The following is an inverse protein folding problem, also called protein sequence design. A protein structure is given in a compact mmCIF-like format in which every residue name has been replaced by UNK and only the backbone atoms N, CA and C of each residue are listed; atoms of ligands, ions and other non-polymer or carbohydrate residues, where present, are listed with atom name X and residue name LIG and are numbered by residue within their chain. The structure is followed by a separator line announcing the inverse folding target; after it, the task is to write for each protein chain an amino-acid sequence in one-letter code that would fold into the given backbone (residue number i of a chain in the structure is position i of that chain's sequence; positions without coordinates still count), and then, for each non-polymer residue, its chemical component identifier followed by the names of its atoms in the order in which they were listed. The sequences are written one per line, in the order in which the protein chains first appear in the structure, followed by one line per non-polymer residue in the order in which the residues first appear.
data_IF_236906397270
#
_entry.id   IF_236906397270
#
_cell.length_a   1.000
_cell.length_b   1.000
_cell.length_c   1.000
_cell.angle_alpha   90.00
_cell.angle_beta   90.00
_cell.angle_gamma   90.00
#
_symmetry.space_group_name_H-M   'P 1'
#
loop_
_entity.id
_entity.type
_entity.pdbx_description
1 polymer ?
#
# COMPACT_ATOMS: atom_id res chain seq x y z
N UNK A 1 -7.03 0.78 -7.18
CA UNK A 1 -6.63 0.41 -8.26
C UNK A 1 -6.48 0.52 -9.23
N UNK A 2 -7.30 0.52 -10.14
CA UNK A 2 -7.39 0.46 -11.60
C UNK A 2 -6.37 1.79 -11.90
N UNK A 3 -6.73 2.96 -11.13
CA UNK A 3 -5.94 3.93 -11.48
C UNK A 3 -4.82 4.22 -11.22
N UNK A 4 -4.28 3.39 -10.72
CA UNK A 4 -2.99 3.50 -10.66
C UNK A 4 -2.50 1.99 -11.45
N UNK A 5 -2.95 1.07 -12.03
CA UNK A 5 -2.47 0.05 -13.19
C UNK A 5 -2.71 1.11 -14.47
N UNK A 6 -3.35 2.22 -14.78
CA UNK A 6 -3.56 2.86 -15.66
C UNK A 6 -2.64 3.87 -15.92
N UNK A 7 -1.71 4.28 -14.46
CA UNK A 7 -0.87 5.01 -14.26
C UNK A 7 0.28 4.96 -14.55
N UNK A 8 0.21 3.30 -14.62
CA UNK A 8 1.92 2.69 -14.55
C UNK A 8 2.87 3.14 -15.91
N UNK A 9 2.17 3.24 -16.93
CA UNK A 9 2.87 3.82 -18.24
C UNK A 9 3.61 5.21 -18.27
N UNK A 10 3.32 5.89 -17.14
CA UNK A 10 3.89 7.34 -17.17
C UNK A 10 4.85 7.09 -15.27
N UNK A 11 5.09 6.52 -14.91
CA UNK A 11 5.57 6.05 -13.34
C UNK A 11 7.25 6.60 -14.05
N UNK A 12 7.64 6.11 -15.09
CA UNK A 12 9.14 6.40 -15.40
C UNK A 12 9.15 8.10 -15.83
N UNK A 13 7.90 8.51 -15.87
CA UNK A 13 8.16 10.07 -16.65
C UNK A 13 7.83 10.96 -15.23
N UNK A 14 6.91 10.77 -14.54
CA UNK A 14 6.43 11.67 -13.64
C UNK A 14 6.43 11.01 -11.95
N UNK A 15 6.53 11.38 -11.16
CA UNK A 15 6.22 10.69 -9.72
C UNK A 15 5.32 10.47 -9.51
N UNK A 16 4.53 9.10 -9.26
CA UNK A 16 3.38 9.08 -8.74
C UNK A 16 3.02 8.84 -7.07
N UNK A 17 1.71 9.84 -6.55
CA UNK A 17 1.21 9.41 -5.61
C UNK A 17 -0.20 9.25 -5.21
N UNK A 18 -0.31 7.91 -4.52
CA UNK A 18 -1.79 7.97 -4.30
C UNK A 18 -2.17 8.41 -2.80
N UNK A 19 -3.33 8.55 -3.31
CA UNK A 19 -4.38 8.62 -2.29
C UNK A 19 -6.05 8.05 -2.22
N UNK A 20 -6.74 8.01 -1.27
CA UNK A 20 -7.72 7.61 -1.27
C UNK A 20 -7.81 6.29 -1.26
N UNK A 21 -8.94 5.35 -0.85
CA UNK A 21 -8.83 4.00 -0.61
C UNK A 21 -7.87 3.37 0.34
N UNK A 22 -7.13 3.75 0.54
CA UNK A 22 -5.92 3.10 1.26
C UNK A 22 -6.36 3.34 2.67
N UNK A 23 -6.60 1.61 3.48
CA UNK A 23 -7.44 1.87 4.11
C UNK A 23 -6.08 0.68 5.23
N UNK A 24 -5.50 0.12 4.68
CA UNK A 24 -4.26 -1.03 6.16
C UNK A 24 -2.85 -1.07 5.14
N UNK A 25 -1.80 -1.75 5.97
CA UNK A 25 -0.78 -1.56 4.89
C UNK A 25 -0.76 -2.80 4.01
N UNK A 26 -1.41 -3.55 3.49
CA UNK A 26 -1.64 -4.37 2.72
C UNK A 26 -1.70 -3.53 1.46
N UNK A 27 -2.46 -2.82 1.37
CA UNK A 27 -3.28 -1.21 0.34
C UNK A 27 -1.88 -1.04 0.33
N UNK A 28 -0.83 -0.24 1.33
CA UNK A 28 0.03 0.60 0.69
C UNK A 28 1.25 -0.34 0.02
N UNK A 29 1.23 -1.19 0.89
CA UNK A 29 2.30 -1.92 -0.08
C UNK A 29 2.33 -2.42 -1.69
N UNK A 30 0.26 -2.33 -2.02
CA UNK A 30 0.21 -2.90 -2.90
C UNK A 30 0.27 -1.69 -4.20
N UNK A 31 0.38 -0.65 -3.19
CA UNK A 31 0.60 1.00 -4.10
C UNK A 31 1.86 1.24 -4.66
N UNK A 32 2.84 0.57 -3.57
CA UNK A 32 4.58 0.65 -3.79
C UNK A 32 4.48 -0.08 -4.90
N UNK A 33 4.34 -1.12 -4.67
CA UNK A 33 5.11 -2.35 -5.59
C UNK A 33 4.28 -1.63 -7.27
N UNK A 34 3.50 -1.08 -6.96
CA UNK A 34 2.64 -0.62 -8.83
C UNK A 34 4.05 0.30 -9.03
N UNK A 35 4.62 1.23 -8.47
CA UNK A 35 5.04 2.38 -8.56
C UNK A 35 5.03 3.55 -8.00
N UNK A 36 4.17 3.67 -6.99
CA UNK A 36 4.06 4.70 -5.91
C UNK A 36 5.40 5.58 -5.14
N UNK A 37 5.57 6.26 -5.47
CA UNK A 37 6.55 6.82 -5.01
C UNK A 37 6.08 7.15 -3.29
N UNK A 38 4.97 7.68 -2.83
CA UNK A 38 4.10 7.74 -1.50
C UNK A 38 2.84 7.61 -1.87
N UNK A 39 2.52 7.27 -0.39
CA UNK A 39 0.78 6.96 -0.22
C UNK A 39 0.34 7.77 0.60
N UNK A 40 -0.86 8.64 0.61
CA UNK A 40 -1.41 9.63 1.35
C UNK A 40 -2.69 8.21 2.07
N UNK A 41 -3.02 8.86 3.58
CA UNK A 41 -3.78 8.14 4.20
C UNK A 41 -5.08 9.37 4.73
N UNK A 42 -5.49 10.25 4.16
CA UNK A 42 -5.59 11.42 4.81
C UNK A 42 -7.28 11.09 5.65
N UNK A 43 -8.03 10.30 4.95
CA UNK A 43 -9.17 10.18 5.10
C UNK A 43 -9.25 9.08 6.41
N UNK A 44 -8.31 7.93 6.15
CA UNK A 44 -8.00 7.34 7.21
C UNK A 44 -8.01 7.26 8.60
N UNK A 45 -6.55 8.23 8.05
CA UNK A 45 -6.84 8.85 9.44
C UNK A 45 -7.33 9.92 10.51
N UNK A 46 -8.30 10.50 9.59
CA UNK A 46 -9.24 11.37 10.08
C UNK A 46 -10.58 10.67 10.62
N UNK A 47 -10.87 9.42 9.87
CA UNK A 47 -11.83 8.53 10.28
C UNK A 47 -11.57 8.16 11.97
N UNK A 48 -10.05 7.23 12.49
CA UNK A 48 -9.43 6.83 13.03
C UNK A 48 -9.71 8.09 14.42
N UNK A 49 -8.99 9.27 13.83
CA UNK A 49 -9.17 10.81 14.84
C UNK A 49 -10.58 10.95 15.08
N UNK A 50 -11.66 10.42 14.69
CA UNK A 50 -13.16 10.89 14.98
C UNK A 50 -13.77 9.63 16.14
N UNK A 51 -12.77 8.34 15.65
CA UNK A 51 -13.57 7.14 16.46
C UNK A 51 -12.79 7.03 17.73
N UNK A 52 -11.51 7.44 17.89
CA UNK A 52 -10.39 6.82 18.83
C UNK A 52 -9.51 7.81 19.44
N UNK A 53 -8.76 7.73 20.87
CA UNK A 53 -8.05 8.63 21.30
C UNK A 53 -7.06 8.45 20.69
N UNK A 54 -6.22 9.53 21.04
CA UNK A 54 -4.77 10.33 20.03
C UNK A 54 -3.50 8.66 21.00
N UNK A 55 -3.81 8.12 22.04
CA UNK A 55 -3.22 7.16 22.49
C UNK A 55 -3.45 5.49 21.42
N UNK A 56 -4.92 5.57 21.10
CA UNK A 56 -5.47 4.70 20.47
C UNK A 56 -4.72 4.67 18.85
N UNK A 57 -4.90 5.55 18.55
CA UNK A 57 -4.74 6.03 17.13
C UNK A 57 -2.85 5.93 17.25
N UNK A 58 -2.29 6.16 17.89
CA UNK A 58 -0.52 6.26 17.87
C UNK A 58 -0.09 4.78 17.80
N UNK A 59 -1.42 4.09 18.65
CA UNK A 59 -1.24 2.46 18.85
C UNK A 59 -1.33 1.76 17.43
N UNK A 60 -2.39 2.27 16.87
CA UNK A 60 -2.93 1.34 15.57
C UNK A 60 -1.63 2.19 14.94
N UNK A 61 -1.46 2.99 14.55
CA UNK A 61 0.26 3.28 13.63
C UNK A 61 1.13 2.80 13.71
N UNK A 62 1.10 2.68 15.13
CA UNK A 62 2.53 1.71 14.95
C UNK A 62 2.46 -0.03 14.59
N UNK A 63 1.31 -0.37 15.27
CA UNK A 63 0.92 -1.49 14.73
C UNK A 63 1.22 -1.82 12.77
N UNK A 64 1.15 -0.58 12.12
CA UNK A 64 0.67 -0.48 11.22
C UNK A 64 2.39 -0.42 10.16
N UNK A 65 3.10 0.10 11.06
CA UNK A 65 4.51 -0.14 10.93
C UNK A 65 5.21 -1.50 10.86
N UNK A 66 4.69 -2.31 12.11
CA UNK A 66 4.95 -3.24 12.84
C UNK A 66 4.80 -4.23 11.34
N UNK A 67 3.61 -4.73 11.27
CA UNK A 67 2.88 -5.39 9.53
C UNK A 67 3.39 -4.56 8.20
N UNK A 68 3.77 -3.58 8.42
CA UNK A 68 4.75 -2.78 6.84
C UNK A 68 5.78 -3.12 6.84
N UNK A 69 6.72 -3.76 8.08
CA UNK A 69 7.77 -4.41 7.95
C UNK A 69 8.22 -5.72 8.03
N UNK A 70 7.23 -6.72 8.59
CA UNK A 70 6.52 -7.99 8.12
C UNK A 70 6.34 -8.31 7.14
N UNK A 71 5.04 -7.80 6.37
CA UNK A 71 5.16 -7.45 4.64
C UNK A 71 6.31 -7.96 3.61
N UNK A 72 7.14 -6.41 3.89
CA UNK A 72 8.09 -6.39 3.24
C UNK A 72 9.40 -7.49 3.65
N UNK A 73 9.76 -7.86 4.67
CA UNK A 73 10.64 -9.08 5.19
C UNK A 73 10.29 -10.56 4.62
N UNK A 74 8.75 -10.52 4.10
CA UNK A 74 8.25 -11.60 3.93
C UNK A 74 8.59 -11.39 1.99
N UNK A 75 8.59 -10.77 1.76
CA UNK A 75 8.86 -10.21 -0.06
C UNK A 75 10.58 -10.04 -0.06
N UNK A 76 11.03 -10.33 0.98
CA UNK A 76 12.80 -9.90 1.45
C UNK A 76 12.85 -8.23 0.65
N UNK A 77 12.46 -7.45 0.98
CA UNK A 77 12.67 -5.81 0.63
C UNK A 77 12.74 -5.00 1.63
N UNK A 78 14.09 -4.83 1.89
CA UNK A 78 14.89 -4.11 3.23
C UNK A 78 14.33 -2.10 2.33
N UNK A 79 13.74 -1.86 1.45
CA UNK A 79 13.80 -0.41 0.97
C UNK A 79 12.35 -0.42 0.29
N UNK A 80 12.04 0.78 0.54
CA UNK A 80 10.56 0.85 -1.05
C UNK A 80 11.31 1.12 -2.28
N UNK A 81 12.30 1.01 -2.83
CA UNK A 81 12.82 0.60 -3.82
C UNK A 81 13.09 -0.30 -4.29
N UNK A 82 13.04 -1.70 -2.94
CA UNK A 82 13.12 -2.53 -3.41
C UNK A 82 11.75 -3.42 -4.08
N UNK A 83 10.89 -2.41 -3.35
CA UNK A 83 9.39 -3.17 -3.59
C UNK A 83 8.96 -2.97 -4.78
N UNK A 84 9.54 -1.97 -5.68
CA UNK A 84 9.22 -1.65 -7.11
C UNK A 84 10.01 -2.69 -7.94
N UNK A 85 10.84 -3.35 -7.46
CA UNK A 85 11.76 -4.45 -8.11
C UNK A 85 11.03 -5.33 -8.15
N UNK A 86 10.02 -5.79 -7.78
CA UNK A 86 9.37 -6.79 -6.91
C UNK A 86 8.78 -8.10 -8.30
N UNK A 87 9.22 -8.91 -8.38
CA UNK A 87 9.26 -9.67 -9.84
C UNK A 87 7.66 -10.01 -10.22
N UNK A 88 7.65 -10.14 -11.39
CA UNK A 88 6.10 -10.43 -12.56
C UNK A 88 5.09 -11.49 -11.66
N UNK A 89 6.44 -12.41 -10.86
CA UNK A 89 5.17 -13.84 -10.45
C UNK A 89 4.36 -13.17 -8.93
N UNK A 90 5.07 -12.01 -8.03
CA UNK A 90 4.72 -11.88 -7.53
C UNK A 90 3.65 -10.87 -7.57
N UNK A 91 3.78 -10.03 -8.57
CA UNK A 91 2.52 -8.69 -9.06
C UNK A 91 1.31 -10.02 -9.38
N UNK A 92 1.17 -11.57 -9.84
CA UNK A 92 0.34 -12.03 -10.59
C UNK A 92 -0.19 -12.73 -9.08
N UNK A 93 0.55 -13.29 -8.11
CA UNK A 93 -0.25 -13.28 -6.65
C UNK A 93 -1.45 -12.48 -6.00
N UNK A 94 -0.47 -10.80 -6.38
CA UNK A 94 -1.58 -9.98 -5.73
C UNK A 94 -2.53 -9.60 -6.73
N UNK A 95 -2.71 -9.92 -7.93
CA UNK A 95 -3.63 -9.76 -8.97
C UNK A 95 -4.87 -10.98 -8.63
N UNK A 96 -4.42 -12.28 -8.62
CA UNK A 96 -5.14 -13.25 -7.93
C UNK A 96 -5.82 -12.89 -6.79
N UNK A 97 -5.30 -12.27 -5.49
CA UNK A 97 -5.70 -12.16 -4.24
C UNK A 97 -7.01 -10.91 -4.45
N UNK A 98 -6.78 -9.76 -5.34
CA UNK A 98 -7.59 -8.92 -5.73
C UNK A 98 -8.73 -9.64 -6.46
N UNK A 99 -8.54 -10.19 -7.56
CA UNK A 99 -9.88 -10.80 -8.56
C UNK A 99 -10.53 -11.66 -7.32
N UNK A 100 -10.13 -12.74 -5.98
CA UNK A 100 -10.41 -13.46 -5.11
C UNK A 100 -11.49 -12.95 -4.31
N UNK A 101 -11.10 -10.74 -4.00
CA UNK A 101 -11.63 -10.07 -3.20
C UNK A 101 -12.68 -9.58 -4.14
N UNK A 102 -12.80 -9.36 -5.12
CA UNK A 102 -14.15 -9.24 -6.11
C UNK A 102 -15.20 -10.05 -6.27
N UNK A 103 -14.61 -11.17 -6.06
CA UNK A 103 -15.47 -12.78 -6.21
C UNK A 103 -16.55 -12.77 -4.89
N UNK A 104 -15.77 -12.18 -3.97
CA UNK A 104 -16.27 -12.08 -2.21
C UNK A 104 -16.99 -11.14 -2.55
#
# INVERSE_FOLDING_TARGET
MQALLNAQEWKDKVELLVSGGVRNPLDMIKCLVFGAKAVGLSRTVLELVETYTVEEVIGIVQGWKADLRLIMCSLNCATIADLQKVDYLLYGKLKEAKDQMKKA
#
